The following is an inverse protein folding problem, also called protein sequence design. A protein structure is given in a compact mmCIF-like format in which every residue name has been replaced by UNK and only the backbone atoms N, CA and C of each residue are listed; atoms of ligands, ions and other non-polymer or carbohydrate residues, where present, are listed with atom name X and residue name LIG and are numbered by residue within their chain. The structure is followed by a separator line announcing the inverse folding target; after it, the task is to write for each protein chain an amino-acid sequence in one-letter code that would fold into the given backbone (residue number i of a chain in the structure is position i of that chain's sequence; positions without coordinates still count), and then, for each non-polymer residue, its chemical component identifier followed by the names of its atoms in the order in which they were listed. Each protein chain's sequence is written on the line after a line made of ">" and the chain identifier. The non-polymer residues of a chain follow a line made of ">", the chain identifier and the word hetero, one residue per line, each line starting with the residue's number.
data_IF_994799607145
#
_entry.id   IF_994799607145
#
_cell.length_a   1.000
_cell.length_b   1.000
_cell.length_c   1.000
_cell.angle_alpha   90.00
_cell.angle_beta   90.00
_cell.angle_gamma   90.00
#
_symmetry.space_group_name_H-M   'P 1'
#
loop_
_entity.id
_entity.type
_entity.pdbx_description
1 polymer ?
#
# COMPACT_ATOMS: atom_id res chain seq x y z
N UNK A 1 8.84 -14.87 6.02
CA UNK A 1 7.42 -15.36 5.03
C UNK A 1 7.41 -13.86 4.76
N UNK A 2 7.33 -13.98 3.31
CA UNK A 2 6.90 -12.35 3.30
C UNK A 2 5.39 -12.33 3.51
N UNK A 3 5.19 -10.86 3.44
CA UNK A 3 3.56 -10.14 3.69
C UNK A 3 3.35 -9.07 2.88
N UNK A 4 2.15 -9.45 2.04
CA UNK A 4 1.24 -8.52 1.19
C UNK A 4 0.44 -7.72 1.97
N UNK A 5 0.26 -6.34 1.68
CA UNK A 5 -0.88 -5.47 2.16
C UNK A 5 -1.74 -5.19 0.65
N UNK A 6 -2.65 -5.34 0.44
CA UNK A 6 -3.56 -5.05 -0.69
C UNK A 6 -4.82 -3.73 0.41
N UNK A 7 -4.34 -2.53 -0.40
CA UNK A 7 -5.60 -1.18 0.04
C UNK A 7 -6.51 -1.22 -1.42
N UNK A 8 -7.47 -1.22 -1.34
CA UNK A 8 -8.45 -0.93 -2.23
C UNK A 8 -9.71 -0.06 -2.03
N UNK A 9 -9.61 0.85 -2.94
CA UNK A 9 -10.28 2.27 -3.21
C UNK A 9 -10.76 2.51 -4.32
N UNK A 10 -11.81 3.30 -4.43
CA UNK A 10 -11.98 4.53 -5.23
C UNK A 10 -11.60 5.83 -5.75
N UNK A 11 -11.21 6.20 -6.70
CA UNK A 11 -10.34 7.16 -6.93
C UNK A 11 -9.85 7.41 -8.22
N UNK A 12 -8.53 8.20 -8.45
CA UNK A 12 -7.86 8.05 -9.86
C UNK A 12 -6.56 7.95 -10.04
N UNK A 13 -6.04 7.38 -10.65
CA UNK A 13 -4.82 6.38 -10.70
C UNK A 13 -3.46 7.31 -10.54
N UNK A 14 -3.64 9.02 -10.68
CA UNK A 14 -2.71 10.06 -10.95
C UNK A 14 -2.99 10.20 -9.29
N UNK A 15 -4.33 10.25 -8.89
CA UNK A 15 -3.74 10.60 -6.81
C UNK A 15 -3.31 9.53 -6.13
N UNK A 16 -3.61 8.52 -6.63
CA UNK A 16 -3.26 6.96 -5.65
C UNK A 16 -1.40 7.09 -5.90
N UNK A 17 -0.90 7.55 -7.12
CA UNK A 17 0.54 7.59 -7.56
C UNK A 17 1.32 8.62 -6.78
N UNK A 18 0.64 10.07 -6.78
CA UNK A 18 0.88 10.83 -6.06
C UNK A 18 1.10 10.39 -4.48
N UNK A 19 0.22 9.85 -3.65
CA UNK A 19 0.19 9.48 -2.57
C UNK A 19 1.25 8.73 -1.97
N UNK A 20 1.58 7.84 -2.66
CA UNK A 20 2.75 7.01 -2.62
C UNK A 20 3.91 7.65 -3.28
N UNK A 21 3.98 8.60 -3.90
CA UNK A 21 5.11 9.38 -4.14
C UNK A 21 5.55 10.22 -3.06
N UNK A 22 4.99 11.01 -2.59
CA UNK A 22 4.15 11.55 -1.08
C UNK A 22 4.98 10.76 0.14
N UNK A 23 4.68 9.59 -0.03
CA UNK A 23 4.88 9.17 1.01
C UNK A 23 6.90 8.53 0.97
N UNK A 24 6.89 7.94 -0.11
CA UNK A 24 8.57 7.76 -0.14
C UNK A 24 9.40 8.63 0.17
N UNK A 25 8.84 10.15 -0.37
CA UNK A 25 9.52 11.09 0.05
C UNK A 25 9.58 11.56 1.37
N UNK A 26 8.99 11.68 2.08
CA UNK A 26 8.98 11.95 3.48
C UNK A 26 9.35 10.67 4.41
N UNK A 27 9.11 9.17 4.51
CA UNK A 27 9.54 8.46 4.85
C UNK A 27 10.97 8.10 4.57
N UNK A 28 11.57 8.04 3.48
CA UNK A 28 12.79 7.66 2.75
C UNK A 28 13.22 6.12 3.45
N UNK A 29 14.17 6.47 4.24
CA UNK A 29 14.76 5.28 4.41
C UNK A 29 14.09 4.64 5.89
N UNK A 30 13.40 5.19 6.92
CA UNK A 30 12.41 4.21 7.80
C UNK A 30 11.35 3.86 7.14
N UNK A 31 11.18 3.59 6.07
CA UNK A 31 9.92 2.65 5.53
C UNK A 31 10.40 1.14 5.33
N UNK A 32 9.55 0.30 5.92
CA UNK A 32 10.25 -1.29 5.56
C UNK A 32 9.61 -1.79 4.35
N UNK A 33 8.69 -0.67 3.48
CA UNK A 33 8.15 -1.35 2.02
C UNK A 33 9.03 -1.67 1.62
N UNK A 34 9.08 -2.93 0.63
CA UNK A 34 10.23 -2.97 -0.23
C UNK A 34 9.54 -2.74 -1.48
N UNK A 35 8.14 -2.71 -1.90
CA UNK A 35 7.72 -2.63 -3.34
C UNK A 35 6.26 -2.22 -3.15
N UNK A 36 6.08 -0.96 -3.78
CA UNK A 36 4.24 -0.65 -3.68
C UNK A 36 4.49 -0.73 -5.52
N UNK A 37 3.31 -1.15 -5.70
CA UNK A 37 2.26 -1.59 -7.22
C UNK A 37 0.71 -0.72 -7.11
N UNK A 38 0.60 0.00 -8.06
CA UNK A 38 -0.38 0.65 -8.10
C UNK A 38 -0.72 -0.22 -9.30
N UNK A 39 -2.08 -0.37 -9.28
CA UNK A 39 -3.17 -1.06 -10.04
C UNK A 39 -4.44 -0.39 -10.16
N UNK A 40 -4.89 -0.47 -11.29
CA UNK A 40 -5.98 0.50 -11.49
C UNK A 40 -6.86 -1.27 -12.35
N UNK A 41 -8.60 -1.04 -11.58
CA UNK A 41 -9.00 -2.21 -11.97
C UNK A 41 -9.74 -2.11 -13.36
N UNK A 42 -9.28 -3.01 -14.68
CA UNK A 42 -9.88 -2.99 -15.96
C UNK A 42 -10.80 -2.97 -16.34
N UNK A 43 -11.81 -4.28 -15.55
CA UNK A 43 -12.96 -3.95 -15.41
C UNK A 43 -13.68 -3.44 -14.71
N UNK A 44 -13.33 -2.52 -13.59
CA UNK A 44 -14.48 -1.60 -12.75
C UNK A 44 -13.40 -0.12 -12.94
N UNK A 45 -13.93 0.78 -13.61
CA UNK A 45 -13.39 2.00 -13.79
C UNK A 45 -13.30 2.41 -12.87
N UNK A 46 -12.37 3.53 -12.20
CA UNK A 46 -12.04 4.31 -11.02
C UNK A 46 -11.82 3.18 -9.70
N UNK A 47 -11.77 1.64 -9.98
CA UNK A 47 -11.45 0.95 -8.79
C UNK A 47 -9.84 0.83 -8.79
N UNK A 48 -9.12 0.92 -7.66
CA UNK A 48 -7.59 0.64 -7.38
C UNK A 48 -7.61 -0.15 -6.38
N UNK A 49 -6.26 -0.58 -6.53
CA UNK A 49 -5.82 -1.25 -5.67
C UNK A 49 -3.84 -0.83 -5.65
N UNK A 50 -3.67 -0.42 -4.17
CA UNK A 50 -2.13 -0.93 -3.88
C UNK A 50 -1.50 -2.03 -3.08
N UNK A 51 -1.00 -2.33 -3.72
CA UNK A 51 -0.25 -3.79 -3.58
C UNK A 51 1.75 -3.39 -2.62
N UNK A 52 1.09 -4.08 -1.78
CA UNK A 52 2.47 -3.49 -0.84
C UNK A 52 2.99 -4.55 -0.32
N UNK A 53 4.61 -4.67 -0.35
CA UNK A 53 4.96 -5.77 -0.02
C UNK A 53 5.96 -5.62 0.80
N UNK A 54 5.99 -5.87 2.23
CA UNK A 54 6.82 -6.38 2.85
C UNK A 54 7.64 -7.76 3.34
N UNK A 55 8.91 -7.75 3.51
CA UNK A 55 9.51 -9.04 3.86
C UNK A 55 9.53 -9.75 5.10
N UNK A 56 8.64 -9.60 6.11
CA UNK A 56 8.06 -10.11 6.88
C UNK A 56 6.58 -9.17 7.49
N UNK A 57 6.09 -9.87 7.86
CA UNK A 57 4.55 -9.57 8.92
C UNK A 57 5.41 -8.26 10.57
N UNK A 58 6.42 -9.01 10.88
CA UNK A 58 7.07 -8.26 11.68
C UNK A 58 7.22 -6.54 11.04
N UNK A 59 7.69 -6.79 9.90
CA UNK A 59 8.33 -5.08 9.21
C UNK A 59 7.32 -4.45 8.77
N UNK A 60 5.96 -5.57 8.77
CA UNK A 60 4.55 -4.34 8.31
C UNK A 60 4.08 -3.90 9.61
N UNK A 61 3.96 -4.64 10.56
CA UNK A 61 3.72 -4.13 11.92
C UNK A 61 4.70 -2.59 12.25
N UNK A 62 5.99 -2.73 12.19
CA UNK A 62 6.73 -1.88 12.41
C UNK A 62 6.13 -0.76 11.59
N UNK A 63 6.49 -0.96 10.04
CA UNK A 63 6.14 0.47 9.62
C UNK A 63 4.74 0.60 9.85
N UNK A 64 3.43 0.70 10.24
CA UNK A 64 2.21 1.14 10.46
C UNK A 64 2.42 1.60 11.92
N UNK A 65 3.45 1.42 12.31
CA UNK A 65 3.64 2.15 13.92
C UNK A 65 4.33 3.46 13.73
N UNK A 66 4.67 3.96 12.06
CA UNK A 66 5.46 4.92 11.76
C UNK A 66 4.45 6.24 11.71
N UNK A 67 5.11 7.20 12.43
CA UNK A 67 4.03 8.38 12.27
C UNK A 67 3.80 8.78 11.26
N UNK A 68 4.96 8.84 9.93
CA UNK A 68 4.51 9.10 8.70
C UNK A 68 3.65 8.62 7.70
N UNK A 69 3.59 6.73 8.51
CA UNK A 69 2.69 5.55 7.86
C UNK A 69 1.32 6.00 8.35
N UNK A 70 0.79 6.17 9.76
CA UNK A 70 0.02 6.90 10.58
C UNK A 70 -0.80 8.28 9.68
N UNK A 71 0.24 8.71 9.77
CA UNK A 71 -0.54 10.28 8.53
C UNK A 71 -0.84 10.00 7.55
N UNK A 72 -0.11 9.51 6.42
CA UNK A 72 -0.66 8.94 4.93
C UNK A 72 -1.74 7.84 5.36
N UNK A 73 -2.53 7.07 6.22
CA UNK A 73 -3.61 6.57 6.37
C UNK A 73 -4.12 7.61 6.25
N UNK A 74 -4.28 8.34 7.41
CA UNK A 74 -5.45 9.45 7.66
C UNK A 74 -5.88 10.18 6.75
N UNK A 75 -4.41 10.86 5.67
CA UNK A 75 -4.66 11.14 4.45
C UNK A 75 -5.55 10.33 3.22
N UNK A 76 -5.39 9.58 3.16
CA UNK A 76 -5.64 8.44 2.58
C UNK A 76 -7.08 8.09 2.73
N UNK A 77 -7.28 7.76 3.67
CA UNK A 77 -8.99 7.65 3.95
C UNK A 77 -10.14 9.03 3.75
N UNK A 78 -8.85 10.44 3.95
CA UNK A 78 -9.60 11.89 3.69
C UNK A 78 -9.51 11.84 2.35
N UNK A 79 -8.79 11.61 1.64
CA UNK A 79 -9.18 11.49 -0.07
C UNK A 79 -10.00 10.62 -0.73
N UNK A 80 -9.40 9.55 -0.39
CA UNK A 80 -10.16 8.61 -1.00
C UNK A 80 -11.49 7.58 -0.38
N UNK A 81 -12.24 8.16 1.01
CA UNK A 81 -12.87 7.58 1.36
C UNK A 81 -12.95 5.99 2.12
N UNK A 82 -13.65 5.42 1.95
CA UNK A 82 -13.50 3.79 2.50
C UNK A 82 -12.48 3.07 1.47
N UNK A 83 -11.70 2.58 2.56
CA UNK A 83 -10.44 1.91 2.06
C UNK A 83 -10.66 0.49 2.61
N UNK A 84 -10.79 -0.19 1.58
CA UNK A 84 -10.65 -2.14 2.19
C UNK A 84 -9.56 -2.54 2.22
N UNK A 85 -8.72 -3.24 2.79
CA UNK A 85 -7.55 -3.94 3.10
C UNK A 85 -7.69 -5.30 2.83
N UNK A 86 -6.76 -6.10 2.74
CA UNK A 86 -6.14 -7.58 2.79
C UNK A 86 -5.07 -7.27 3.17
N UNK A 87 -4.74 -8.60 4.10
CA UNK A 87 -3.39 -8.47 4.81
C UNK A 87 -3.24 -10.11 4.12
N UNK A 88 -2.27 -10.50 3.48
CA UNK A 88 -1.76 -11.99 3.09
C UNK A 88 -0.54 -12.61 3.40
N UNK A 89 -0.38 -13.45 3.84
CA UNK A 89 0.98 -13.98 4.34
C UNK A 89 0.83 -14.70 3.03
N UNK A 90 2.76 -15.03 2.27
CA UNK A 90 2.89 -15.47 0.75
C UNK A 90 3.21 -16.82 1.29
N UNK A 91 2.92 -17.62 0.97
CA UNK A 91 2.47 -19.03 1.10
C UNK A 91 4.36 -19.68 0.23
N UNK A 92 3.73 -19.80 -1.22
CA UNK A 92 4.54 -19.58 -2.51
C UNK A 92 4.85 -18.90 -3.30
N UNK A 93 5.81 -18.83 -3.61
CA UNK A 93 6.05 -18.27 -5.28
C UNK A 93 6.96 -18.78 -6.36
N UNK A 94 6.21 -19.02 -7.38
CA UNK A 94 6.43 -19.93 -8.34
C UNK A 94 6.50 -19.20 -9.39
N UNK A 95 7.97 -19.17 -9.81
CA UNK A 95 8.85 -18.20 -10.96
C UNK A 95 8.43 -19.42 -12.26
N UNK A 96 7.72 -18.98 -13.23
CA UNK A 96 7.61 -19.05 -14.51
C UNK A 96 8.83 -19.18 -15.70
#
# INVERSE_FOLDING_TARGET
>A
MKFIQIMEFTGSAEEAINSINNYIDIAGEETKVKKATVCEDRDTPGRLLQVIEFDSYEDAMINNDLEVTKKASEEDTSSFGDVEFKNLNVVEVFEM
#
